data_IF_335673250058
#
_entry.id   IF_335673250058
#
_cell.length_a   1.000
_cell.length_b   1.000
_cell.length_c   1.000
_cell.angle_alpha   90.00
_cell.angle_beta   90.00
_cell.angle_gamma   90.00
#
_symmetry.space_group_name_H-M   'P 1'
#
loop_
_entity.id
_entity.type
_entity.pdbx_description
1 polymer ?
#
# COMPACT_ATOMS: atom_id res chain seq x y z
N UNK A 1 -26.46 7.64 1.45
CA UNK A 1 -24.80 6.68 0.69
C UNK A 1 -24.91 5.87 -0.28
N UNK A 2 -24.69 6.53 -1.11
CA UNK A 2 -24.53 5.36 -2.62
C UNK A 2 -23.51 4.07 -2.20
N UNK A 3 -23.51 2.67 -1.88
CA UNK A 3 -23.06 2.00 -1.80
C UNK A 3 -22.05 1.53 -3.44
N UNK A 4 -20.72 2.19 -3.11
CA UNK A 4 -19.55 1.67 -4.11
C UNK A 4 -20.28 0.05 -4.75
N UNK A 5 -20.41 -0.30 -6.11
CA UNK A 5 -20.31 -1.25 -6.16
C UNK A 5 -19.46 -1.10 -6.93
N UNK A 6 -18.32 -2.19 -5.79
CA UNK A 6 -16.91 -2.45 -6.38
C UNK A 6 -17.58 -3.62 -7.95
N UNK A 7 -16.60 -3.04 -8.92
CA UNK A 7 -16.19 -4.38 -10.01
C UNK A 7 -14.87 -4.93 -9.69
N UNK A 8 -14.69 -6.30 -10.09
CA UNK A 8 -13.88 -6.68 -9.96
C UNK A 8 -13.40 -7.00 -11.51
N UNK A 9 -11.94 -7.35 -11.19
CA UNK A 9 -11.26 -7.41 -12.66
C UNK A 9 -11.42 -9.23 -12.26
N UNK A 10 -11.16 -9.96 -13.81
CA UNK A 10 -11.19 -11.47 -13.80
C UNK A 10 -9.98 -12.08 -12.69
N UNK A 11 -10.37 -13.06 -11.78
CA UNK A 11 -10.01 -13.28 -10.82
C UNK A 11 -8.88 -14.28 -11.39
N UNK A 12 -7.56 -13.64 -10.92
CA UNK A 12 -6.39 -14.57 -10.75
C UNK A 12 -6.34 -15.90 -10.77
N UNK A 13 -6.19 -17.19 -11.06
CA UNK A 13 -6.34 -18.58 -10.46
C UNK A 13 -4.59 -19.15 -10.10
N UNK A 14 -4.90 -19.38 -8.84
CA UNK A 14 -3.27 -19.81 -8.47
C UNK A 14 -3.68 -21.50 -8.12
N UNK A 15 -2.93 -22.75 -8.62
CA UNK A 15 -2.96 -23.78 -8.24
C UNK A 15 -2.01 -24.15 -7.20
N UNK A 16 -2.64 -24.72 -6.24
CA UNK A 16 -1.77 -25.14 -5.13
C UNK A 16 -2.18 -26.99 -5.37
N UNK A 17 -1.44 -27.72 -4.71
CA UNK A 17 -1.67 -29.18 -4.47
C UNK A 17 -2.68 -29.78 -3.86
N UNK A 18 -3.29 -29.30 -3.35
CA UNK A 18 -4.53 -29.43 -2.83
C UNK A 18 -5.89 -28.18 -2.44
N UNK A 19 -5.50 -27.37 -2.92
CA UNK A 19 -6.60 -26.12 -3.25
C UNK A 19 -6.41 -25.26 -4.62
N UNK A 20 -7.60 -24.57 -5.07
CA UNK A 20 -7.36 -23.59 -5.72
C UNK A 20 -7.67 -22.33 -5.20
N UNK A 21 -7.01 -21.28 -5.74
CA UNK A 21 -7.01 -19.92 -5.07
C UNK A 21 -7.19 -19.03 -6.08
N UNK A 22 -8.73 -18.37 -5.83
CA UNK A 22 -9.08 -17.23 -7.20
C UNK A 22 -9.08 -15.92 -6.57
N UNK A 23 -8.02 -15.40 -6.81
CA UNK A 23 -7.95 -13.55 -6.08
C UNK A 23 -8.75 -12.35 -6.97
N UNK A 24 -9.42 -12.19 -6.23
CA UNK A 24 -9.97 -10.95 -7.03
C UNK A 24 -9.53 -9.58 -6.93
N UNK A 25 -9.31 -8.43 -7.79
CA UNK A 25 -8.72 -7.35 -7.48
C UNK A 25 -9.80 -6.61 -8.00
N UNK A 26 -10.15 -5.49 -6.93
CA UNK A 26 -10.87 -4.16 -7.72
C UNK A 26 -10.67 -3.60 -8.64
N UNK A 27 -11.66 -3.20 -9.28
CA UNK A 27 -11.23 -1.95 -10.53
C UNK A 27 -11.32 -1.00 -9.32
N UNK A 28 -10.14 -0.05 -9.80
CA UNK A 28 -10.14 0.92 -9.08
C UNK A 28 -10.51 2.00 -10.19
N UNK A 29 -11.57 3.06 -10.45
CA UNK A 29 -11.63 4.37 -10.67
C UNK A 29 -10.29 5.19 -10.65
N UNK A 30 -10.38 6.10 -11.65
CA UNK A 30 -8.95 6.69 -11.83
C UNK A 30 -8.98 7.80 -10.59
N UNK A 31 -10.05 8.51 -10.08
CA UNK A 31 -10.58 9.02 -9.04
C UNK A 31 -9.81 8.19 -7.44
N UNK A 32 -10.31 7.25 -7.43
CA UNK A 32 -9.88 6.61 -6.64
C UNK A 32 -8.50 5.57 -6.50
N UNK A 33 -8.03 5.52 -7.44
CA UNK A 33 -6.67 5.33 -7.88
C UNK A 33 -5.80 6.27 -7.38
N UNK A 34 -5.91 7.93 -8.15
CA UNK A 34 -5.55 9.30 -7.36
C UNK A 34 -5.45 9.46 -5.49
N UNK A 35 -6.97 9.47 -5.09
CA UNK A 35 -6.82 9.37 -3.58
C UNK A 35 -6.17 8.18 -2.89
N UNK A 36 -5.79 7.31 -3.09
CA UNK A 36 -5.04 6.23 -3.07
C UNK A 36 -3.55 6.47 -3.05
N UNK A 37 -3.12 7.26 -4.10
CA UNK A 37 -1.72 7.82 -4.56
C UNK A 37 -1.29 8.45 -4.32
N UNK A 38 -1.99 9.77 -3.29
CA UNK A 38 -1.88 10.85 -2.34
C UNK A 38 -1.55 9.84 -0.78
N UNK A 39 -2.10 8.98 -0.64
CA UNK A 39 -2.19 8.44 0.80
C UNK A 39 -0.56 7.63 0.56
N UNK A 40 -0.54 7.04 -0.41
CA UNK A 40 1.31 6.31 -0.95
C UNK A 40 2.22 7.27 -0.38
N UNK A 41 1.90 8.88 -1.26
CA UNK A 41 3.05 9.59 -1.49
C UNK A 41 3.18 10.25 0.19
N UNK A 42 1.91 10.66 0.97
CA UNK A 42 2.54 11.31 2.39
C UNK A 42 2.94 9.76 3.17
N UNK A 43 2.02 8.77 2.81
CA UNK A 43 3.03 7.78 3.88
C UNK A 43 4.78 7.78 3.33
N UNK A 44 4.74 7.55 2.34
CA UNK A 44 6.31 7.26 1.84
C UNK A 44 7.52 8.63 2.25
N UNK A 45 7.08 10.06 2.50
CA UNK A 45 7.33 11.24 2.94
C UNK A 45 7.41 10.34 4.43
N UNK A 46 6.56 10.46 5.31
CA UNK A 46 6.46 10.13 7.03
C UNK A 46 7.41 8.95 7.26
N UNK A 47 7.83 7.97 6.19
CA UNK A 47 8.93 7.19 5.97
C UNK A 47 10.27 7.96 6.08
N UNK A 48 10.35 8.12 5.11
CA UNK A 48 11.70 9.29 4.88
C UNK A 48 12.21 10.07 5.78
N UNK A 49 10.97 10.90 6.27
CA UNK A 49 11.57 12.02 7.45
C UNK A 49 11.55 11.19 8.61
N UNK A 50 11.46 10.32 9.29
CA UNK A 50 11.42 8.93 10.24
C UNK A 50 12.93 8.30 10.54
N UNK A 51 12.93 7.83 9.08
CA UNK A 51 14.24 7.42 8.98
C UNK A 51 15.26 8.47 9.04
N UNK A 52 15.51 9.56 8.85
CA UNK A 52 16.43 10.53 8.74
C UNK A 52 16.65 10.88 10.03
N UNK A 53 15.74 11.04 11.10
CA UNK A 53 15.31 11.22 12.60
C UNK A 53 16.21 10.39 13.02
N UNK A 54 15.93 8.95 12.74
CA UNK A 54 16.45 8.20 13.54
C UNK A 54 17.98 7.97 13.16
N UNK A 55 18.68 8.24 12.34
CA UNK A 55 20.32 8.38 11.40
C UNK A 55 20.72 9.49 12.51
N UNK A 56 20.48 10.79 12.62
CA UNK A 56 20.61 11.87 13.53
C UNK A 56 20.61 11.58 14.74
N UNK A 57 20.28 10.14 15.41
CA UNK A 57 19.48 10.08 16.83
C UNK A 57 21.08 8.65 16.92
N UNK A 58 21.32 8.20 16.30
CA UNK A 58 22.13 7.36 16.16
C UNK A 58 23.68 7.36 15.84
N UNK A 59 23.90 9.03 15.09
CA UNK A 59 25.18 9.56 15.13
C UNK A 59 25.37 10.27 16.17
N UNK A 60 24.20 10.85 17.00
CA UNK A 60 24.53 11.82 18.31
C UNK A 60 24.82 10.89 19.10
N UNK A 61 24.47 9.81 19.22
CA UNK A 61 24.66 8.71 20.92
C UNK A 61 25.84 8.33 20.49
N UNK A 62 26.36 8.10 19.04
CA UNK A 62 27.77 7.28 18.44
C UNK A 62 29.10 8.47 18.87
N UNK A 63 29.09 9.57 18.83
CA UNK A 63 29.79 11.06 19.49
C UNK A 63 30.10 10.73 20.97
N UNK A 64 29.12 10.80 21.66
CA UNK A 64 29.16 10.99 23.11
C UNK A 64 29.64 9.57 23.62
#
# INVERSE_FOLDING_TARGET
MKKSQDTYMEPEVYHYNNCTVRVFRPILTEEERARRMEAIKKAAVDLVIATERAKQKKSRSFND
#
